data_IF_786570801299
#
_entry.id   IF_786570801299
#
_cell.length_a   1.000
_cell.length_b   1.000
_cell.length_c   1.000
_cell.angle_alpha   90.00
_cell.angle_beta   90.00
_cell.angle_gamma   90.00
#
_symmetry.space_group_name_H-M   'P 1'
#
loop_
_entity.id
_entity.type
_entity.pdbx_description
1 polymer ?
#
# COMPACT_ATOMS: atom_id res chain seq x y z
N UNK A 1 36.37 13.62 1.82
CA UNK A 1 35.84 13.49 0.41
C UNK A 1 34.66 12.47 0.11
N UNK A 2 33.34 12.11 0.84
CA UNK A 2 32.85 10.40 1.07
C UNK A 2 31.79 10.93 -0.56
N UNK A 3 32.10 9.41 -1.66
CA UNK A 3 31.67 9.87 -2.73
C UNK A 3 30.18 9.90 -3.21
N UNK A 4 29.60 10.55 -3.67
CA UNK A 4 28.08 10.65 -3.52
C UNK A 4 26.94 9.30 -3.96
N UNK A 5 26.11 9.44 -3.07
CA UNK A 5 24.87 8.17 -2.65
C UNK A 5 24.27 7.86 -4.34
N UNK A 6 24.47 6.96 -4.87
CA UNK A 6 23.72 6.93 -6.60
C UNK A 6 22.44 7.12 -6.48
N UNK A 7 22.07 8.18 -7.25
CA UNK A 7 20.44 8.38 -7.37
C UNK A 7 19.90 7.11 -7.81
N UNK A 8 19.42 6.59 -6.95
CA UNK A 8 18.97 5.05 -6.74
C UNK A 8 17.33 5.34 -7.70
N UNK A 9 16.41 5.31 -8.92
CA UNK A 9 15.66 5.33 -9.53
C UNK A 9 14.51 4.72 -8.46
N UNK A 10 14.21 5.61 -7.35
CA UNK A 10 13.07 4.76 -6.74
C UNK A 10 11.93 3.99 -7.53
N UNK A 11 11.20 2.62 -7.47
CA UNK A 11 10.95 1.91 -7.90
C UNK A 11 9.64 2.82 -7.61
N UNK A 12 8.66 2.47 -9.05
CA UNK A 12 7.55 3.42 -8.84
C UNK A 12 5.82 2.76 -8.16
N UNK A 13 5.22 3.29 -7.87
CA UNK A 13 4.77 2.82 -7.09
C UNK A 13 3.48 1.61 -7.60
N UNK A 14 3.65 0.57 -7.12
CA UNK A 14 2.82 -0.41 -7.68
C UNK A 14 1.74 -0.64 -6.73
N UNK A 15 0.81 -0.87 -7.64
CA UNK A 15 -0.95 -1.34 -7.62
C UNK A 15 -0.82 -2.37 -6.26
N UNK A 16 -1.23 -3.03 -5.41
CA UNK A 16 -1.36 -4.33 -4.87
C UNK A 16 -2.36 -3.79 -3.93
N UNK A 17 -3.48 -5.57 -3.36
CA UNK A 17 -3.85 -5.65 -2.50
C UNK A 17 -3.18 -6.08 -1.08
N UNK A 18 -4.36 -5.69 -0.38
CA UNK A 18 -3.73 -6.65 1.29
C UNK A 18 -3.12 -8.04 1.21
N UNK A 19 -3.82 -8.41 0.47
CA UNK A 19 -3.94 -9.78 0.41
C UNK A 19 -2.82 -10.86 0.06
N UNK A 20 -2.21 -9.90 -1.20
CA UNK A 20 -1.32 -10.16 -1.84
C UNK A 20 -0.01 -9.89 -1.15
N UNK A 21 0.36 -8.87 -0.42
CA UNK A 21 1.11 -8.25 0.92
C UNK A 21 1.43 -9.68 1.61
N UNK A 22 0.04 -10.32 1.81
CA UNK A 22 -0.04 -11.05 3.52
C UNK A 22 0.49 -12.42 3.08
N UNK A 23 0.28 -12.84 2.06
CA UNK A 23 0.49 -13.77 1.04
C UNK A 23 1.89 -13.97 0.92
N UNK A 24 2.65 -12.98 1.00
CA UNK A 24 4.49 -12.94 0.32
C UNK A 24 5.04 -13.17 2.04
N UNK A 25 4.52 -12.76 2.79
CA UNK A 25 5.49 -13.41 3.69
C UNK A 25 5.47 -14.64 4.25
N UNK A 26 4.53 -15.95 4.02
CA UNK A 26 4.51 -16.68 4.32
C UNK A 26 5.55 -17.56 3.40
N UNK A 27 6.51 -17.15 2.66
CA UNK A 27 7.64 -17.78 1.57
C UNK A 27 8.99 -16.96 2.00
N UNK A 28 9.11 -16.95 2.83
CA UNK A 28 11.00 -16.25 3.34
C UNK A 28 10.95 -14.85 2.92
N UNK A 29 11.76 -14.73 4.40
CA UNK A 29 11.87 -12.83 4.26
C UNK A 29 13.00 -12.33 3.64
N UNK A 30 12.37 -11.32 2.81
CA UNK A 30 12.91 -10.25 1.91
C UNK A 30 14.24 -9.60 2.48
N UNK A 31 15.37 -9.79 1.76
CA UNK A 31 16.88 -9.24 2.27
C UNK A 31 16.11 -7.64 2.42
N UNK A 32 16.27 -7.25 3.35
CA UNK A 32 15.26 -5.73 3.87
C UNK A 32 15.91 -4.68 2.39
N UNK A 33 17.22 -4.79 1.70
CA UNK A 33 17.53 -3.70 0.69
C UNK A 33 16.32 -3.39 -0.53
N UNK A 34 16.29 -4.57 -0.49
CA UNK A 34 15.51 -5.05 -1.91
C UNK A 34 13.69 -4.98 -2.08
N UNK A 35 12.98 -5.34 -1.24
CA UNK A 35 11.57 -5.18 -1.42
C UNK A 35 11.08 -6.80 -1.04
N UNK A 36 9.94 -6.63 -1.48
CA UNK A 36 8.92 -7.97 -1.06
C UNK A 36 8.82 -8.37 -2.63
N UNK A 37 8.76 -9.97 -2.62
CA UNK A 37 8.00 -10.67 -3.75
C UNK A 37 6.70 -10.93 -3.82
N UNK A 38 5.77 -10.47 -4.57
CA UNK A 38 4.18 -10.91 -4.30
C UNK A 38 3.99 -11.32 -5.77
N UNK A 39 2.69 -12.20 -5.61
CA UNK A 39 2.59 -13.06 -6.45
C UNK A 39 1.45 -11.97 -7.32
N UNK A 40 1.95 -11.78 -8.91
CA UNK A 40 0.96 -11.36 -9.95
C UNK A 40 -0.44 -12.62 -10.14
N UNK A 41 -0.86 -11.84 -11.20
CA UNK A 41 -1.72 -12.83 -12.07
C UNK A 41 -0.91 -13.67 -13.29
N UNK A 42 -1.31 -14.93 -13.21
CA UNK A 42 -0.78 -16.13 -14.40
C UNK A 42 0.64 -16.67 -13.67
N UNK A 43 0.74 -16.55 -11.87
CA UNK A 43 1.47 -17.55 -11.68
C UNK A 43 2.76 -16.58 -11.78
N UNK A 44 3.07 -15.07 -12.76
CA UNK A 44 3.78 -14.53 -12.39
C UNK A 44 4.61 -13.88 -10.66
N UNK A 45 5.69 -13.13 -11.10
CA UNK A 45 6.13 -12.13 -9.84
C UNK A 45 6.31 -11.31 -9.83
N UNK A 46 6.21 -10.10 -8.72
CA UNK A 46 7.04 -8.92 -8.67
C UNK A 46 7.28 -8.21 -7.75
N UNK A 47 8.51 -7.62 -7.39
CA UNK A 47 9.24 -6.93 -6.12
C UNK A 47 8.88 -5.37 -5.97
N UNK A 48 8.26 -5.77 -5.07
CA UNK A 48 7.82 -4.36 -4.37
C UNK A 48 8.19 -3.49 -3.15
N UNK A 49 8.59 -2.36 -3.13
CA UNK A 49 8.45 -1.78 -1.95
C UNK A 49 8.11 -0.30 -1.61
N UNK A 50 7.74 0.22 -3.12
CA UNK A 50 6.33 1.39 -2.51
C UNK A 50 5.13 0.65 -3.59
N UNK A 51 4.27 1.09 -2.39
CA UNK A 51 2.97 0.31 -2.83
C UNK A 51 2.15 1.24 -2.93
N UNK A 52 0.68 1.44 -4.14
CA UNK A 52 -0.36 2.28 -3.98
C UNK A 52 -1.45 0.64 -3.78
N UNK A 53 -2.18 1.43 -2.62
CA UNK A 53 -3.36 0.71 -1.94
C UNK A 53 -4.19 1.31 -1.61
N UNK A 54 -6.36 1.12 -2.08
CA UNK A 54 -7.22 1.67 -1.46
C UNK A 54 -7.57 1.23 -0.59
N UNK A 55 -8.96 1.69 0.36
CA UNK A 55 -9.31 0.89 1.18
C UNK A 55 -10.30 2.08 2.46
N UNK A 56 -10.86 1.15 3.13
CA UNK A 56 -11.95 1.81 3.81
C UNK A 56 -11.76 2.33 5.34
N UNK A 57 -11.62 3.54 5.87
CA UNK A 57 -10.67 3.53 7.29
C UNK A 57 -11.94 2.92 8.05
N UNK A 58 -11.25 1.79 8.63
CA UNK A 58 -12.28 0.92 9.78
C UNK A 58 -11.71 1.78 11.29
N UNK A 59 -10.31 2.48 11.63
CA UNK A 59 -10.01 3.66 12.64
C UNK A 59 -8.80 4.02 12.62
N UNK A 60 -8.30 5.39 13.53
CA UNK A 60 -7.77 6.04 13.77
C UNK A 60 -7.36 5.28 15.21
N UNK A 61 -6.09 4.90 15.09
CA UNK A 61 -5.49 4.43 16.85
C UNK A 61 -5.77 5.90 17.51
N UNK A 62 -5.19 5.19 18.76
CA UNK A 62 -4.78 6.00 19.73
C UNK A 62 -3.67 7.01 19.37
N UNK A 63 -3.46 8.01 19.59
CA UNK A 63 -2.00 9.23 19.04
C UNK A 63 -2.35 9.45 17.65
N UNK A 64 -3.50 9.08 16.87
CA UNK A 64 -3.39 9.40 15.44
C UNK A 64 -2.35 9.38 14.53
N UNK A 65 -1.10 8.49 15.03
CA UNK A 65 -0.54 8.41 13.69
C UNK A 65 -0.51 6.79 13.04
N UNK A 66 -1.60 6.19 13.65
CA UNK A 66 -1.48 5.10 12.92
C UNK A 66 -2.98 4.63 12.21
N UNK A 67 -3.20 3.83 11.17
CA UNK A 67 -4.74 4.26 10.58
C UNK A 67 -4.85 2.93 10.24
N UNK A 68 -6.18 1.98 10.50
CA UNK A 68 -6.72 0.73 9.90
C UNK A 68 -7.42 1.01 8.80
N UNK A 69 -6.90 0.39 7.95
CA UNK A 69 -7.90 0.73 6.58
C UNK A 69 -8.48 -1.01 5.97
N UNK A 70 -9.36 -1.27 5.27
CA UNK A 70 -9.55 -2.21 4.58
C UNK A 70 -10.31 -2.57 3.57
N UNK A 71 -9.22 -3.47 2.70
CA UNK A 71 -9.61 -3.60 1.17
C UNK A 71 -10.68 -4.95 1.06
N UNK A 72 -10.75 -5.45 -0.04
CA UNK A 72 -11.55 -6.51 -0.50
C UNK A 72 -10.92 -8.05 0.02
N UNK A 73 -9.42 -7.91 0.18
CA UNK A 73 -8.44 -8.98 0.87
C UNK A 73 -8.76 -8.76 2.42
N UNK A 74 -8.73 -7.93 2.52
CA UNK A 74 -8.39 -7.72 4.22
C UNK A 74 -7.78 -6.31 4.85
N UNK A 75 -7.44 -6.68 6.06
CA UNK A 75 -6.83 -5.10 6.15
C UNK A 75 -5.72 -5.19 5.81
N UNK A 76 -5.01 -3.66 6.04
CA UNK A 76 -3.71 -3.18 6.23
C UNK A 76 -3.63 -1.94 7.61
N UNK A 77 -2.40 -1.81 8.20
CA UNK A 77 -2.15 -0.63 8.61
C UNK A 77 -1.19 0.25 8.17
N UNK A 78 -1.28 1.56 8.30
CA UNK A 78 -1.01 2.66 7.61
C UNK A 78 -0.18 4.17 9.05
N UNK A 79 1.68 3.82 8.88
CA UNK A 79 2.29 4.51 9.93
C UNK A 79 2.43 5.70 8.77
N UNK A 80 2.48 6.75 10.04
CA UNK A 80 3.31 8.21 9.79
C UNK A 80 2.00 9.40 9.08
N UNK A 81 0.98 8.76 9.13
CA UNK A 81 -0.20 9.67 8.43
C UNK A 81 -0.31 11.22 9.01
N UNK A 82 0.44 11.44 10.34
CA UNK A 82 0.33 12.83 11.03
C UNK A 82 1.11 13.97 9.97
N UNK A 83 2.42 12.86 9.29
CA UNK A 83 3.45 14.01 8.57
C UNK A 83 2.92 14.08 7.10
N UNK A 84 1.85 13.55 6.81
CA UNK A 84 0.86 13.83 5.08
C UNK A 84 0.82 15.18 5.13
N UNK A 85 0.63 15.68 4.17
CA UNK A 85 -0.08 17.17 4.05
C UNK A 85 -1.20 17.16 3.85
N UNK A 86 -1.85 17.70 5.47
CA UNK A 86 -3.26 18.09 5.51
C UNK A 86 -3.96 18.77 4.20
N UNK A 87 -4.49 18.12 3.47
CA UNK A 87 -5.50 18.06 2.49
C UNK A 87 -6.59 18.36 2.88
N UNK A 88 -7.67 17.94 2.13
CA UNK A 88 -9.54 17.71 3.18
C UNK A 88 -9.05 16.57 4.30
N UNK A 89 -9.88 16.85 5.12
CA UNK A 89 -9.82 15.49 6.05
C UNK A 89 -10.61 14.12 5.58
N UNK A 90 -9.88 13.16 5.51
CA UNK A 90 -9.98 12.31 4.85
C UNK A 90 -9.97 10.58 5.79
N UNK A 91 -9.20 10.85 6.79
CA UNK A 91 -9.01 9.83 8.24
C UNK A 91 -9.96 9.49 8.88
N UNK A 92 -11.25 9.37 8.14
CA UNK A 92 -12.25 9.28 9.37
C UNK A 92 -13.44 7.71 9.47
N UNK A 93 -13.35 7.20 10.02
CA UNK A 93 -14.25 5.95 9.67
C UNK A 93 -15.31 5.42 8.92
N UNK A 94 -15.17 4.93 7.70
CA UNK A 94 -16.12 4.71 6.50
C UNK A 94 -15.61 5.50 5.53
N UNK A 95 -14.71 6.40 5.65
CA UNK A 95 -13.96 7.18 4.17
C UNK A 95 -13.76 6.05 3.40
N UNK A 96 -13.17 6.10 2.39
CA UNK A 96 -12.47 5.49 1.45
C UNK A 96 -11.37 5.96 0.98
N UNK A 97 -10.22 5.59 0.94
CA UNK A 97 -9.34 6.64 0.65
C UNK A 97 -7.92 5.48 -0.92
N UNK A 98 -7.48 6.37 -1.12
CA UNK A 98 -5.78 5.74 -1.88
C UNK A 98 -4.81 5.86 -0.41
N UNK A 99 -3.61 5.05 -0.51
CA UNK A 99 -2.60 5.09 -0.05
C UNK A 99 -1.19 5.26 -0.73
N UNK A 100 -0.70 5.81 -0.81
CA UNK A 100 0.88 5.63 -1.30
C UNK A 100 1.92 5.37 -0.16
N UNK A 101 2.32 4.10 0.03
CA UNK A 101 3.22 4.04 0.94
C UNK A 101 4.85 3.26 0.65
N UNK A 102 5.50 3.34 1.46
CA UNK A 102 6.52 2.41 1.85
C UNK A 102 6.61 0.97 2.92
N UNK A 103 6.46 -0.49 2.23
CA UNK A 103 6.17 -1.44 2.89
C UNK A 103 7.13 -1.57 4.12
N UNK A 104 6.49 -1.61 5.39
CA UNK A 104 7.27 -2.65 6.30
C UNK A 104 7.24 -3.74 6.94
N UNK A 105 6.27 -3.81 6.70
CA UNK A 105 6.06 -5.86 7.09
C UNK A 105 4.67 -5.83 6.01
N UNK A 106 4.49 -7.29 5.70
CA UNK A 106 4.16 -8.18 4.58
C UNK A 106 2.63 -8.82 5.39
N UNK A 107 3.24 -9.65 6.58
CA UNK A 107 2.44 -10.96 7.48
C UNK A 107 2.94 -10.40 8.75
N UNK A 108 1.60 -11.00 9.63
CA UNK A 108 0.98 -11.37 9.44
C UNK A 108 -0.46 -10.49 9.10
N UNK A 109 -0.27 -9.25 9.35
CA UNK A 109 -0.86 -8.30 8.62
C UNK A 109 -0.32 -7.16 7.94
N UNK A 110 -0.13 -6.52 7.13
CA UNK A 110 0.38 -6.11 6.08
C UNK A 110 0.81 -4.46 6.60
N UNK A 111 1.51 -3.42 6.73
CA UNK A 111 2.02 -2.44 7.48
C UNK A 111 2.69 -1.95 6.50
N UNK A 112 2.53 -0.41 6.20
CA UNK A 112 3.33 0.32 5.39
C UNK A 112 3.02 1.64 6.31
N UNK A 113 4.17 2.14 5.61
CA UNK A 113 4.53 3.90 6.03
C UNK A 113 3.94 4.97 5.03
N UNK A 114 3.14 5.92 5.21
CA UNK A 114 2.70 6.40 4.39
C UNK A 114 3.88 7.31 3.59
N UNK A 115 3.27 7.90 2.20
CA UNK A 115 4.10 8.73 1.87
C UNK A 115 2.97 9.90 1.05
N UNK A 116 1.55 9.28 0.72
CA UNK A 116 0.69 9.89 0.23
C UNK A 116 -0.38 9.56 0.73
N UNK A 117 -1.66 10.48 1.10
CA UNK A 117 -2.98 9.82 1.28
C UNK A 117 -4.20 10.95 0.22
N UNK A 118 -5.25 10.05 -0.13
CA UNK A 118 -5.73 10.91 -0.52
C UNK A 118 -7.50 10.92 -0.39
N UNK A 119 -8.47 11.60 -0.03
CA UNK A 119 -9.97 10.99 -0.26
C UNK A 119 -10.48 10.38 -1.70
N UNK A 120 -10.84 9.24 -1.89
CA UNK A 120 -11.47 8.97 -2.84
C UNK A 120 -12.97 8.72 -2.62
N UNK A 121 -13.81 9.18 -1.32
CA UNK A 121 -15.17 9.38 -0.78
C UNK A 121 -15.85 9.47 -2.12
N UNK A 122 -15.90 10.02 -2.48
CA UNK A 122 -17.34 11.03 -3.50
C UNK A 122 -17.58 10.11 -4.53
N UNK A 123 -16.63 9.21 -4.89
CA UNK A 123 -17.24 7.72 -5.72
C UNK A 123 -16.80 6.71 -5.23
N UNK A 124 -16.34 6.52 -3.44
CA UNK A 124 -16.01 4.81 -3.20
C UNK A 124 -16.69 3.77 -3.80
N UNK A 125 -18.01 3.64 -4.39
CA UNK A 125 -18.42 2.02 -4.73
C UNK A 125 -17.96 2.08 -6.34
N UNK A 126 -17.83 2.91 -6.83
CA UNK A 126 -16.84 2.93 -8.05
C UNK A 126 -15.56 2.84 -7.90
N UNK A 127 -14.72 3.42 -7.34
CA UNK A 127 -13.42 3.41 -7.08
C UNK A 127 -12.82 1.99 -6.31
N UNK A 128 -14.12 1.10 -5.43
CA UNK A 128 -13.90 0.00 -4.57
C UNK A 128 -14.46 -1.04 -5.92
N UNK A 129 -15.11 -0.91 -6.89
CA UNK A 129 -15.45 -2.05 -7.78
C UNK A 129 -14.13 -2.33 -8.75
N UNK A 130 -13.91 -0.54 -9.25
CA UNK A 130 -12.89 -0.78 -10.63
C UNK A 130 -10.90 -1.14 -9.75
N UNK A 131 -10.70 -1.02 -8.17
CA UNK A 131 -9.88 -0.88 -7.92
C UNK A 131 -9.00 -2.73 -8.00
N UNK A 132 -9.96 -3.68 -7.82
CA UNK A 132 -9.24 -4.93 -8.36
C UNK A 132 -8.77 -4.99 -9.42
N UNK A 133 -9.45 -4.55 -10.81
CA UNK A 133 -9.63 -4.45 -12.06
C UNK A 133 -8.12 -4.14 -12.48
N UNK A 134 -7.83 -2.35 -11.74
CA UNK A 134 -6.83 -2.01 -11.56
C UNK A 134 -5.51 -2.24 -11.15
N UNK A 135 -5.26 -2.81 -10.18
CA UNK A 135 -4.85 -3.94 -9.61
C UNK A 135 -4.07 -4.86 -10.82
N UNK A 136 -5.19 -5.78 -11.57
CA UNK A 136 -4.91 -6.97 -12.11
C UNK A 136 -4.13 -6.88 -13.40
N UNK A 137 -4.65 -5.34 -14.25
CA UNK A 137 -4.24 -4.44 -15.06
C UNK A 137 -2.78 -4.08 -15.20
N UNK A 138 -2.65 -3.44 -13.86
CA UNK A 138 -1.08 -3.06 -13.89
C UNK A 138 -0.49 -4.24 -13.98
N UNK A 139 -0.77 -5.33 -12.82
CA UNK A 139 0.36 -6.45 -12.75
C UNK A 139 0.50 -6.77 -14.09
N UNK A 140 -0.32 -7.35 -15.11
CA UNK A 140 -0.41 -7.71 -16.44
C UNK A 140 0.74 -7.36 -16.98
N UNK A 141 1.26 -5.81 -16.80
CA UNK A 141 2.04 -4.94 -17.56
C UNK A 141 2.98 -5.20 -17.25
N UNK A 142 3.27 -5.32 -15.82
CA UNK A 142 4.40 -4.87 -15.41
C UNK A 142 5.17 -7.04 -14.34
N UNK A 143 4.57 -7.37 -14.32
CA UNK A 143 4.80 -8.49 -14.54
C UNK A 143 5.54 -9.04 -15.27
#
# INVERSE_FOLDING_TARGET
WSTGQVDGKRSPPVKVLSGQLRAAGTRGAADSAEGYVIRAGRGRTLRVSLVWMQGTVLEVQLGGTTVMLMDETGTFAVQGVNNIPKGKPCLLPGKYVMVMGVIQAVSPEPVIRAVKIADLSDFAALHRQMWKLEVEELQQVLA
#
